data_IF_015505862368
#
_entry.id   IF_015505862368
#
_cell.length_a   1.000
_cell.length_b   1.000
_cell.length_c   1.000
_cell.angle_alpha   90.00
_cell.angle_beta   90.00
_cell.angle_gamma   90.00
#
_symmetry.space_group_name_H-M   'P 1'
#
loop_
_entity.id
_entity.type
_entity.pdbx_description
1 polymer ?
#
# COMPACT_ATOMS: atom_id res chain seq x y z
N UNK A 1 53.30 -26.04 -108.58
CA UNK A 1 52.44 -26.71 -107.61
C UNK A 1 52.59 -26.18 -106.09
N UNK A 2 53.54 -26.09 -106.02
CA UNK A 2 54.09 -26.19 -104.32
C UNK A 2 53.61 -24.53 -103.65
N UNK A 3 53.85 -23.48 -104.22
CA UNK A 3 53.59 -22.41 -103.93
C UNK A 3 52.35 -22.10 -103.93
N UNK A 4 51.12 -22.29 -104.16
CA UNK A 4 49.64 -22.27 -104.01
C UNK A 4 49.29 -22.77 -103.25
N UNK A 5 50.29 -24.76 -102.75
CA UNK A 5 49.46 -25.71 -101.74
C UNK A 5 50.21 -24.82 -100.56
N UNK A 6 51.67 -23.92 -100.28
CA UNK A 6 51.68 -23.36 -99.01
C UNK A 6 50.84 -21.98 -98.67
N UNK A 7 50.44 -21.69 -99.59
CA UNK A 7 49.17 -20.47 -99.70
C UNK A 7 48.28 -20.44 -99.10
N UNK A 8 47.55 -21.83 -100.03
CA UNK A 8 46.74 -22.42 -98.85
C UNK A 8 46.50 -22.98 -97.37
N UNK A 9 47.60 -23.55 -97.71
CA UNK A 9 47.50 -24.46 -95.83
C UNK A 9 47.79 -23.00 -94.97
N UNK A 10 48.67 -22.08 -95.43
CA UNK A 10 48.27 -20.51 -94.54
C UNK A 10 47.44 -19.80 -94.63
N UNK A 11 46.55 -19.88 -95.42
CA UNK A 11 45.06 -19.47 -95.42
C UNK A 11 44.06 -20.24 -94.31
N UNK A 12 44.36 -21.12 -94.40
CA UNK A 12 43.40 -22.10 -93.60
C UNK A 12 43.65 -22.00 -92.06
N UNK A 13 45.35 -22.06 -91.82
CA UNK A 13 45.75 -21.97 -90.48
C UNK A 13 45.39 -20.49 -89.94
N UNK A 14 45.40 -19.45 -90.85
CA UNK A 14 44.72 -18.58 -89.97
C UNK A 14 43.34 -18.33 -89.83
N UNK A 15 42.35 -18.79 -90.40
CA UNK A 15 41.31 -19.12 -90.35
C UNK A 15 40.76 -19.97 -89.37
N UNK A 16 41.67 -20.95 -89.61
CA UNK A 16 41.79 -21.78 -87.82
C UNK A 16 41.68 -21.23 -87.00
N UNK A 17 42.98 -20.20 -86.83
CA UNK A 17 43.50 -19.32 -85.55
C UNK A 17 42.34 -18.22 -85.35
N UNK A 18 41.46 -17.59 -85.90
CA UNK A 18 40.73 -16.75 -86.21
C UNK A 18 39.48 -17.08 -85.67
N UNK A 19 38.61 -18.92 -86.11
CA UNK A 19 37.99 -19.12 -85.65
C UNK A 19 38.02 -19.86 -84.07
N UNK A 20 39.24 -20.45 -83.31
CA UNK A 20 39.47 -20.93 -82.07
C UNK A 20 39.28 -19.41 -81.48
N UNK A 21 40.30 -18.31 -81.63
CA UNK A 21 39.74 -16.81 -81.10
C UNK A 21 38.88 -16.16 -80.61
N UNK A 22 37.55 -16.15 -81.77
CA UNK A 22 36.80 -15.85 -81.75
C UNK A 22 35.65 -16.65 -80.98
N UNK A 23 36.18 -18.59 -80.34
CA UNK A 23 35.60 -18.92 -79.77
C UNK A 23 35.93 -18.87 -78.09
N UNK A 24 37.04 -18.96 -78.33
CA UNK A 24 37.62 -17.98 -76.84
C UNK A 24 37.25 -16.85 -76.50
N UNK A 25 36.54 -15.78 -77.24
CA UNK A 25 35.75 -14.72 -76.89
C UNK A 25 34.59 -14.89 -76.41
N UNK A 26 33.57 -15.38 -76.86
CA UNK A 26 32.57 -15.86 -77.01
C UNK A 26 32.31 -16.80 -75.63
N UNK A 27 33.42 -17.38 -75.37
CA UNK A 27 33.50 -18.19 -74.21
C UNK A 27 33.80 -17.30 -73.09
N UNK A 28 34.32 -16.28 -72.78
CA UNK A 28 35.13 -15.68 -71.83
C UNK A 28 33.43 -14.34 -71.63
N UNK A 29 32.85 -14.07 -73.00
CA UNK A 29 32.16 -13.03 -72.88
C UNK A 29 30.77 -13.77 -72.08
N UNK A 30 30.70 -15.00 -72.30
CA UNK A 30 29.92 -15.66 -71.82
C UNK A 30 29.70 -16.02 -70.36
N UNK A 31 30.98 -16.37 -69.92
CA UNK A 31 31.46 -16.38 -68.83
C UNK A 31 31.17 -15.25 -67.99
N UNK A 32 31.67 -14.26 -68.68
CA UNK A 32 31.62 -12.60 -68.14
C UNK A 32 30.04 -12.18 -67.69
N UNK A 33 28.63 -12.20 -68.80
CA UNK A 33 27.75 -11.96 -68.28
C UNK A 33 27.25 -13.16 -67.53
N UNK A 34 27.19 -14.45 -67.16
CA UNK A 34 26.99 -15.53 -66.88
C UNK A 34 26.83 -15.11 -64.80
N UNK A 35 28.45 -14.52 -64.67
CA UNK A 35 29.16 -13.99 -63.50
C UNK A 35 28.36 -12.85 -62.85
N UNK A 36 28.19 -12.07 -63.54
CA UNK A 36 26.97 -10.87 -63.43
C UNK A 36 25.58 -11.21 -63.55
N UNK A 37 25.34 -12.22 -63.83
CA UNK A 37 23.90 -12.27 -63.61
C UNK A 37 23.76 -12.96 -62.27
N UNK A 38 25.03 -13.50 -62.21
CA UNK A 38 24.57 -14.49 -60.42
C UNK A 38 25.06 -13.40 -59.34
N UNK A 39 25.67 -12.19 -59.66
CA UNK A 39 25.60 -11.26 -58.91
C UNK A 39 24.30 -10.36 -58.97
N UNK A 40 23.98 -10.38 -60.00
CA UNK A 40 22.41 -9.79 -59.80
C UNK A 40 21.71 -10.28 -59.34
N UNK A 41 21.47 -11.23 -59.25
CA UNK A 41 20.59 -11.96 -58.75
C UNK A 41 20.68 -12.46 -57.28
N UNK A 42 22.09 -12.42 -56.98
CA UNK A 42 21.85 -12.25 -55.19
C UNK A 42 21.85 -11.31 -54.60
N UNK A 43 22.27 -9.77 -55.11
CA UNK A 43 21.76 -8.62 -54.73
C UNK A 43 20.62 -8.29 -55.05
N UNK A 44 19.71 -9.03 -55.85
CA UNK A 44 18.24 -8.59 -56.22
C UNK A 44 17.77 -9.74 -54.73
N UNK A 45 18.10 -10.93 -54.70
CA UNK A 45 17.77 -11.51 -53.36
C UNK A 45 18.13 -11.30 -51.92
N UNK A 46 19.26 -10.11 -51.69
CA UNK A 46 19.78 -9.60 -50.30
C UNK A 46 18.68 -8.46 -50.34
N UNK A 47 18.34 -7.31 -51.17
CA UNK A 47 17.21 -6.74 -51.21
C UNK A 47 15.67 -7.33 -51.08
N UNK A 48 15.28 -7.95 -51.36
CA UNK A 48 14.06 -8.42 -51.30
C UNK A 48 13.82 -9.23 -49.84
N UNK A 49 15.54 -9.58 -49.47
CA UNK A 49 15.06 -9.75 -47.71
C UNK A 49 15.01 -8.83 -46.92
N UNK A 50 16.07 -7.77 -47.34
CA UNK A 50 15.89 -6.47 -46.36
C UNK A 50 14.71 -5.80 -46.58
N UNK A 51 13.99 -6.02 -47.72
CA UNK A 51 12.79 -5.09 -47.83
C UNK A 51 11.33 -5.99 -47.46
N UNK A 52 11.87 -7.19 -46.88
CA UNK A 52 10.89 -8.55 -46.54
C UNK A 52 10.84 -7.98 -45.01
N UNK A 53 11.82 -7.86 -44.07
CA UNK A 53 13.08 -7.59 -43.05
C UNK A 53 11.88 -6.79 -42.46
N UNK A 54 12.66 -5.13 -43.31
CA UNK A 54 11.70 -4.05 -43.21
C UNK A 54 10.01 -4.21 -43.08
N UNK A 55 9.76 -4.48 -43.50
CA UNK A 55 7.84 -4.91 -43.78
C UNK A 55 7.70 -5.81 -42.69
N UNK A 56 8.05 -6.40 -42.12
CA UNK A 56 7.76 -7.20 -40.86
C UNK A 56 8.04 -6.47 -39.51
N UNK A 57 9.23 -5.68 -39.70
CA UNK A 57 9.35 -4.63 -38.21
C UNK A 57 7.96 -3.62 -38.15
N UNK A 58 7.94 -3.07 -39.62
CA UNK A 58 6.95 -1.90 -39.82
C UNK A 58 5.62 -2.43 -39.10
N UNK A 59 5.37 -3.59 -39.81
CA UNK A 59 3.93 -4.84 -39.01
C UNK A 59 3.89 -4.50 -37.65
N UNK A 60 5.24 -5.36 -36.78
CA UNK A 60 5.52 -5.43 -35.37
C UNK A 60 4.80 -3.50 -34.48
N UNK A 61 5.79 -2.72 -35.19
CA UNK A 61 5.78 -1.13 -34.93
C UNK A 61 4.25 -0.57 -35.00
N UNK A 62 3.53 -1.25 -35.61
CA UNK A 62 2.16 -0.76 -35.98
C UNK A 62 1.43 -1.89 -34.86
N UNK A 63 1.35 -3.07 -34.51
CA UNK A 63 0.66 -4.00 -33.73
C UNK A 63 1.10 -2.99 -32.13
N UNK A 64 2.20 -2.62 -31.65
CA UNK A 64 2.85 -2.03 -30.23
C UNK A 64 2.18 -1.00 -30.58
N UNK A 65 2.08 -0.17 -31.66
CA UNK A 65 1.10 1.19 -31.59
C UNK A 65 -0.02 1.04 -31.02
N UNK A 66 -0.95 0.45 -31.58
CA UNK A 66 -2.05 -0.36 -31.12
C UNK A 66 -2.74 -0.65 -29.81
N UNK A 67 -1.86 -1.74 -29.65
CA UNK A 67 -1.18 -2.46 -28.31
C UNK A 67 -1.41 -0.74 -26.85
N UNK A 68 -0.64 -0.23 -27.25
CA UNK A 68 -0.31 0.95 -27.01
C UNK A 68 -1.30 1.63 -26.35
N UNK A 69 -2.12 2.26 -27.50
CA UNK A 69 -3.43 2.53 -27.93
C UNK A 69 -4.32 2.10 -26.65
N UNK A 70 -4.39 0.97 -27.22
CA UNK A 70 -5.56 -0.10 -26.63
C UNK A 70 -5.03 -0.17 -24.85
N UNK A 71 -4.31 -0.44 -24.73
CA UNK A 71 -3.99 -0.54 -22.99
C UNK A 71 -3.83 1.49 -22.16
N UNK A 72 -3.10 2.45 -23.48
CA UNK A 72 -3.47 3.68 -22.35
C UNK A 72 -5.48 3.85 -22.34
N UNK A 73 -6.09 3.36 -23.40
CA UNK A 73 -7.53 3.69 -23.60
C UNK A 73 -8.57 3.09 -22.65
N UNK A 74 -7.62 1.60 -22.43
CA UNK A 74 -8.23 1.11 -20.91
C UNK A 74 -7.65 1.35 -19.14
N UNK A 75 -6.36 2.21 -19.51
CA UNK A 75 -6.44 2.82 -18.07
C UNK A 75 -6.88 3.78 -18.02
N UNK A 76 -7.50 5.00 -18.85
CA UNK A 76 -8.29 6.14 -18.78
C UNK A 76 -9.67 5.78 -17.97
N UNK A 77 -10.03 4.42 -19.10
CA UNK A 77 -11.31 3.77 -17.88
C UNK A 77 -11.21 3.35 -16.55
N UNK A 78 -10.15 2.97 -16.23
CA UNK A 78 -10.04 2.25 -14.79
C UNK A 78 -9.70 3.33 -14.31
N UNK A 79 -9.19 4.55 -14.69
CA UNK A 79 -8.61 5.95 -13.65
C UNK A 79 -10.19 6.60 -13.33
N UNK A 80 -11.02 6.70 -15.00
CA UNK A 80 -12.41 7.48 -14.60
C UNK A 80 -13.37 6.31 -13.92
N UNK A 81 -13.10 5.31 -13.49
CA UNK A 81 -14.04 4.00 -13.07
C UNK A 81 -13.42 4.39 -10.95
N UNK A 82 -11.85 4.58 -11.44
CA UNK A 82 -11.78 4.69 -9.98
C UNK A 82 -11.83 6.21 -9.14
N UNK A 83 -11.93 7.17 -9.98
CA UNK A 83 -12.67 8.08 -9.42
C UNK A 83 -14.08 8.27 -8.87
N UNK A 84 -15.17 7.17 -9.94
CA UNK A 84 -16.33 7.17 -9.87
C UNK A 84 -16.29 6.53 -7.82
N UNK A 85 -15.34 5.68 -7.80
CA UNK A 85 -15.60 4.47 -6.84
C UNK A 85 -14.89 5.53 -5.21
N UNK A 86 -14.22 6.94 -5.63
CA UNK A 86 -14.30 7.10 -4.66
C UNK A 86 -14.95 8.21 -4.28
N UNK A 87 -15.45 8.97 -5.17
CA UNK A 87 -17.13 9.70 -4.58
C UNK A 87 -17.95 9.23 -4.06
N UNK A 88 -18.20 7.82 -4.60
CA UNK A 88 -18.64 7.09 -4.20
C UNK A 88 -18.59 6.31 -2.38
N UNK A 89 -17.36 6.36 -2.40
CA UNK A 89 -17.04 5.92 -0.76
C UNK A 89 -16.87 6.98 -0.08
N UNK A 90 -16.65 8.38 -0.45
CA UNK A 90 -16.88 9.80 0.21
C UNK A 90 -18.32 10.14 0.82
N UNK A 91 -19.48 9.91 -0.42
CA UNK A 91 -20.04 9.73 -0.08
C UNK A 91 -21.12 8.91 0.93
N UNK A 92 -20.56 7.58 0.99
CA UNK A 92 -21.06 7.08 1.91
C UNK A 92 -20.17 6.99 3.58
N UNK A 93 -18.81 7.78 3.42
CA UNK A 93 -18.57 7.82 4.46
C UNK A 93 -19.37 9.36 5.64
N UNK A 94 -19.69 10.19 4.38
CA UNK A 94 -20.56 11.51 4.68
C UNK A 94 -21.83 10.87 5.03
N UNK A 95 -22.39 10.09 4.77
CA UNK A 95 -23.88 8.93 5.04
C UNK A 95 -23.60 8.66 6.88
N UNK A 96 -22.49 7.69 6.77
CA UNK A 96 -21.85 7.16 7.60
C UNK A 96 -21.97 8.11 9.31
N UNK A 97 -21.28 9.19 8.77
CA UNK A 97 -21.33 9.93 10.23
C UNK A 97 -22.21 10.71 10.26
N UNK A 98 -23.17 11.33 9.20
CA UNK A 98 -24.76 11.69 9.67
C UNK A 98 -25.99 10.91 10.01
N UNK A 99 -25.40 9.60 10.07
CA UNK A 99 -26.33 8.42 10.62
C UNK A 99 -25.64 8.65 12.29
N UNK A 100 -24.98 8.29 12.42
CA UNK A 100 -23.81 8.19 13.78
C UNK A 100 -24.09 9.54 14.45
N UNK A 101 -24.17 10.75 14.20
CA UNK A 101 -24.52 11.91 14.98
C UNK A 101 -26.17 11.56 15.37
N UNK A 102 -27.07 11.13 14.32
CA UNK A 102 -28.53 11.22 14.93
C UNK A 102 -29.18 10.24 16.07
N UNK A 103 -27.73 9.44 15.42
CA UNK A 103 -28.06 7.80 16.55
C UNK A 103 -27.73 8.97 18.17
N UNK A 104 -26.61 9.47 18.19
CA UNK A 104 -26.14 9.95 19.18
C UNK A 104 -27.08 11.05 20.07
N UNK A 105 -27.50 12.13 19.10
CA UNK A 105 -28.33 12.62 19.45
C UNK A 105 -30.15 12.34 19.95
N UNK A 106 -30.17 11.12 19.19
CA UNK A 106 -31.64 10.41 19.96
C UNK A 106 -31.13 9.77 21.22
N UNK A 107 -29.93 9.19 21.57
CA UNK A 107 -29.54 8.76 23.00
C UNK A 107 -29.42 9.95 23.94
N UNK A 108 -28.98 11.34 23.59
CA UNK A 108 -28.89 12.35 23.76
C UNK A 108 -30.25 12.59 24.50
N UNK A 109 -31.33 12.77 23.93
CA UNK A 109 -32.65 12.88 24.34
C UNK A 109 -33.36 11.36 24.74
N UNK A 110 -33.08 10.42 24.54
CA UNK A 110 -33.48 9.55 25.45
C UNK A 110 -33.24 9.24 26.99
N UNK A 111 -31.71 9.76 26.97
CA UNK A 111 -31.26 9.78 28.38
C UNK A 111 -31.61 10.96 28.93
N UNK A 112 -32.01 12.26 28.64
CA UNK A 112 -32.85 13.52 29.26
C UNK A 112 -34.36 13.03 29.73
N UNK A 113 -35.13 12.36 28.46
CA UNK A 113 -36.46 11.84 28.88
C UNK A 113 -36.55 10.97 29.63
N UNK A 114 -35.51 10.40 30.49
CA UNK A 114 -35.20 9.16 31.35
C UNK A 114 -34.92 9.74 33.13
N UNK A 115 -34.07 11.38 32.62
CA UNK A 115 -33.59 12.22 33.97
C UNK A 115 -34.81 12.81 34.23
N UNK A 116 -35.64 13.14 33.35
CA UNK A 116 -36.78 14.24 33.73
C UNK A 116 -37.79 12.56 34.52
N UNK A 117 -38.13 12.18 33.80
CA UNK A 117 -39.19 11.15 34.30
C UNK A 117 -38.62 10.91 35.39
N UNK A 118 -37.25 10.45 35.73
CA UNK A 118 -36.79 9.78 37.26
C UNK A 118 -37.17 11.05 38.20
N UNK A 119 -36.74 12.03 37.54
CA UNK A 119 -37.38 13.63 38.76
C UNK A 119 -38.52 13.45 39.16
N UNK A 120 -39.68 13.25 37.75
CA UNK A 120 -41.17 13.74 38.23
C UNK A 120 -41.61 12.15 38.93
N UNK A 121 -41.35 11.26 39.07
CA UNK A 121 -41.38 10.19 40.03
C UNK A 121 -40.82 10.73 41.44
N UNK A 122 -40.02 10.72 41.42
CA UNK A 122 -39.43 11.43 42.81
C UNK A 122 -40.38 12.19 42.86
N UNK A 123 -40.58 13.86 42.32
CA UNK A 123 -41.69 14.71 43.04
C UNK A 123 -43.05 13.63 43.43
N UNK A 124 -43.65 12.85 42.51
CA UNK A 124 -44.76 12.26 42.37
C UNK A 124 -44.88 11.10 44.10
N UNK A 125 -43.71 10.59 44.24
CA UNK A 125 -43.50 9.47 45.31
C UNK A 125 -43.49 10.87 46.58
N UNK A 126 -42.99 11.86 47.01
CA UNK A 126 -43.10 12.60 48.11
C UNK A 126 -44.28 13.51 48.12
N UNK A 127 -45.04 13.85 47.01
CA UNK A 127 -46.60 14.43 47.24
C UNK A 127 -47.48 13.17 48.14
N UNK A 128 -47.29 12.11 47.54
CA UNK A 128 -48.15 10.76 47.68
C UNK A 128 -47.54 10.70 49.32
N UNK A 129 -46.48 10.62 49.88
CA UNK A 129 -46.11 10.58 50.94
C UNK A 129 -46.94 11.84 51.81
N UNK A 130 -46.51 12.96 51.69
CA UNK A 130 -47.13 14.02 52.39
C UNK A 130 -48.74 14.10 52.44
N UNK A 131 -49.37 13.74 50.73
CA UNK A 131 -50.91 13.17 51.46
C UNK A 131 -50.94 12.32 52.29
N UNK A 132 -50.09 11.07 52.55
CA UNK A 132 -50.94 10.37 53.39
C UNK A 132 -50.47 10.04 54.60
N UNK A 133 -49.77 11.25 55.38
CA UNK A 133 -49.50 12.09 56.18
C UNK A 133 -50.18 12.84 56.44
N UNK A 134 -51.14 13.67 55.55
CA UNK A 134 -51.95 14.55 55.82
C UNK A 134 -53.50 13.50 56.20
N UNK A 135 -53.71 12.57 55.05
CA UNK A 135 -54.74 12.16 55.27
C UNK A 135 -55.25 10.78 57.25
N UNK A 136 -53.92 10.30 57.36
CA UNK A 136 -53.70 10.35 58.98
C UNK A 136 -53.82 11.42 59.82
N UNK A 137 -53.79 12.58 59.73
CA UNK A 137 -53.78 14.04 60.72
C UNK A 137 -55.27 14.25 60.43
N UNK A 138 -55.82 13.98 59.21
CA UNK A 138 -57.66 14.14 59.24
C UNK A 138 -58.37 12.84 59.47
N UNK A 139 -57.62 11.84 59.44
CA UNK A 139 -58.49 10.94 59.94
C UNK A 139 -58.58 11.07 61.58
N UNK A 140 -57.17 11.07 62.58
CA UNK A 140 -57.43 11.47 63.78
C UNK A 140 -58.22 12.54 63.98
N UNK A 141 -58.46 13.77 63.58
CA UNK A 141 -58.76 14.64 63.83
C UNK A 141 -60.18 14.39 63.62
N UNK A 142 -61.48 12.98 62.83
CA UNK A 142 -62.29 12.94 62.61
C UNK A 142 -62.66 12.09 63.96
N UNK A 143 -62.03 11.34 64.25
CA UNK A 143 -62.04 10.29 64.97
C UNK A 143 -62.17 11.02 66.26
N UNK A 144 -61.44 11.97 66.51
CA UNK A 144 -61.30 13.18 67.82
C UNK A 144 -62.80 13.80 67.80
N UNK A 145 -62.95 13.67 66.78
CA UNK A 145 -64.34 15.25 66.48
C UNK A 145 -65.78 13.90 66.96
N UNK A 146 -65.39 12.85 66.46
CA UNK A 146 -66.69 11.84 66.85
C UNK A 146 -66.42 11.47 67.91
N UNK A 147 -65.44 11.18 68.68
CA UNK A 147 -65.31 10.98 70.34
C UNK A 147 -66.25 12.34 71.04
N UNK A 148 -65.90 13.91 70.88
CA UNK A 148 -66.13 14.81 71.22
C UNK A 148 -67.56 14.97 71.10
N UNK A 149 -68.24 14.43 69.90
CA UNK A 149 -69.61 14.41 69.41
C UNK A 149 -70.84 13.36 70.15
N UNK A 150 -70.05 11.78 70.48
CA UNK A 150 -70.54 11.22 71.36
C UNK A 150 -70.34 11.66 72.86
N UNK A 151 -69.73 11.94 73.08
CA UNK A 151 -69.42 12.94 74.61
C UNK A 151 -70.26 13.79 74.74
N UNK A 152 -70.85 14.93 73.65
CA UNK A 152 -71.46 15.78 73.76
C UNK A 152 -73.05 15.42 73.51
N UNK A 153 -73.36 14.07 72.73
CA UNK A 153 -74.40 13.43 72.45
C UNK A 153 -74.91 13.23 73.82
N UNK A 154 -74.08 11.82 74.72
CA UNK A 154 -73.74 11.40 75.96
C UNK A 154 -74.36 12.72 76.82
N UNK A 155 -73.53 13.70 77.18
CA UNK A 155 -73.83 15.12 77.86
C UNK A 155 -75.45 15.47 77.78
N UNK A 156 -75.67 15.55 76.47
CA UNK A 156 -77.37 15.91 75.97
C UNK A 156 -78.23 14.86 76.48
N UNK A 157 -78.17 14.00 76.74
CA UNK A 157 -78.82 13.12 76.97
C UNK A 157 -79.10 12.48 78.76
N UNK A 158 -77.85 12.93 79.20
CA UNK A 158 -77.64 13.29 80.44
C UNK A 158 -78.21 14.83 81.08
N UNK A 159 -78.13 15.43 80.21
CA UNK A 159 -79.39 16.67 80.93
C UNK A 159 -80.39 16.57 80.40
N UNK A 160 -81.28 15.93 79.03
CA UNK A 160 -82.10 15.50 78.97
C UNK A 160 -82.92 14.84 79.99
N UNK A 161 -81.87 13.73 80.67
CA UNK A 161 -82.35 12.89 81.83
C UNK A 161 -82.33 13.70 83.07
N UNK A 162 -81.72 14.86 83.11
CA UNK A 162 -81.65 15.47 84.41
C UNK A 162 -82.35 16.80 83.96
N UNK A 163 -82.93 16.86 82.85
CA UNK A 163 -83.84 17.66 82.73
C UNK A 163 -85.66 17.08 83.31
N UNK A 164 -85.32 16.03 82.66
CA UNK A 164 -87.09 15.02 83.45
C UNK A 164 -86.80 14.68 84.61
N UNK A 165 -85.54 14.33 84.83
CA UNK A 165 -85.34 14.41 86.89
C UNK A 165 -85.68 15.67 87.36
N UNK A 166 -85.07 17.05 86.73
CA UNK A 166 -85.27 18.59 87.67
C UNK A 166 -86.75 18.45 87.24
N UNK A 167 -87.78 18.34 86.41
CA UNK A 167 -89.32 18.39 85.87
C UNK A 167 -89.54 17.26 87.53
N UNK A 168 -89.17 16.60 87.34
CA UNK A 168 -89.61 15.24 88.02
C UNK A 168 -89.12 15.25 89.61
N UNK A 169 -88.15 16.17 89.89
CA UNK A 169 -87.99 16.23 90.87
C UNK A 169 -88.59 17.57 91.44
N UNK A 170 -88.95 18.84 90.53
CA UNK A 170 -89.49 19.68 90.74
C UNK A 170 -91.13 19.41 91.19
N UNK A 171 -92.03 18.72 90.63
CA UNK A 171 -92.88 17.89 91.23
C UNK A 171 -92.78 17.76 92.40
N UNK A 172 -91.97 16.37 92.65
CA UNK A 172 -91.24 15.73 94.02
C UNK A 172 -90.64 16.80 94.98
N UNK A 173 -90.93 17.92 94.43
CA UNK A 173 -90.10 19.11 94.95
C UNK A 173 -91.00 20.39 95.44
N UNK A 174 -92.02 20.05 94.57
CA UNK A 174 -92.94 20.60 95.43
C UNK A 174 -93.83 19.85 96.45
N UNK A 175 -93.60 18.23 96.53
CA UNK A 175 -93.85 17.29 97.22
C UNK A 175 -92.32 17.14 98.06
N UNK A 176 -91.07 17.81 97.69
CA UNK A 176 -90.21 18.18 99.14
C UNK A 176 -89.94 19.52 99.46
N UNK A 177 -90.61 20.52 99.14
CA UNK A 177 -90.96 21.29 99.96
C UNK A 177 -92.02 21.24 100.60
N UNK A 178 -92.65 19.88 100.71
CA UNK A 178 -92.88 19.29 102.03
C UNK A 178 -92.18 18.22 102.60
N UNK A 179 -90.94 18.41 102.38
CA UNK A 179 -89.80 16.92 102.97
C UNK A 179 -88.43 17.18 102.99
N UNK A 180 -87.82 17.93 102.56
CA UNK A 180 -86.17 18.31 102.83
C UNK A 180 -84.94 17.46 102.17
N UNK A 181 -84.27 17.75 101.16
CA UNK A 181 -82.62 17.99 101.12
C UNK A 181 -81.67 17.27 102.13
N UNK A 182 -79.98 17.28 101.53
CA UNK A 182 -79.17 17.01 101.52
C UNK A 182 -77.94 15.77 100.82
N UNK A 183 -76.80 16.06 100.34
CA UNK A 183 -75.45 15.61 100.04
C UNK A 183 -75.29 13.85 99.15
N UNK A 184 -74.06 13.13 99.38
CA UNK A 184 -73.07 13.73 98.78
C UNK A 184 -72.16 12.46 98.64
N UNK A 185 -70.87 12.42 98.33
CA UNK A 185 -69.12 12.87 97.95
C UNK A 185 -68.75 11.94 97.72
N UNK A 186 -67.05 12.65 97.34
CA UNK A 186 -65.75 11.40 97.42
C UNK A 186 -65.68 10.61 95.93
N UNK A 187 -64.79 10.15 95.81
CA UNK A 187 -63.23 10.54 94.94
C UNK A 187 -62.27 9.28 94.84
N UNK A 188 -60.69 8.77 94.68
CA UNK A 188 -60.36 8.79 93.51
C UNK A 188 -59.09 7.51 93.32
N UNK A 189 -57.81 7.99 92.22
CA UNK A 189 -57.16 7.72 91.84
C UNK A 189 -56.08 6.36 91.72
N UNK A 190 -55.18 5.54 91.16
CA UNK A 190 -54.49 5.91 89.87
C UNK A 190 -53.16 5.02 89.04
N UNK A 191 -52.26 5.33 88.64
CA UNK A 191 -50.36 4.93 88.29
C UNK A 191 -50.13 3.65 87.00
N UNK A 192 -49.22 3.27 86.68
CA UNK A 192 -47.60 3.99 86.41
C UNK A 192 -46.47 3.46 85.33
N UNK A 193 -46.04 4.13 84.78
CA UNK A 193 -44.42 3.78 84.18
C UNK A 193 -44.22 2.64 83.43
N UNK A 194 -42.56 2.45 82.76
CA UNK A 194 -41.98 3.34 81.76
C UNK A 194 -40.63 2.52 80.83
N UNK A 195 -40.47 3.34 80.20
CA UNK A 195 -38.65 2.62 79.84
C UNK A 195 -38.12 1.80 78.65
N UNK A 196 -36.90 1.67 77.41
CA UNK A 196 -36.08 2.77 77.84
C UNK A 196 -34.84 2.45 76.50
N UNK A 197 -33.67 3.28 76.09
CA UNK A 197 -33.22 3.40 74.61
C UNK A 197 -31.86 2.73 74.67
N UNK A 198 -31.11 2.86 73.40
CA UNK A 198 -29.70 2.89 72.82
C UNK A 198 -29.15 2.69 72.04
N UNK A 199 -27.48 2.73 71.07
CA UNK A 199 -27.22 3.30 70.11
C UNK A 199 -25.75 2.47 69.88
N UNK A 200 -25.18 2.72 68.43
CA UNK A 200 -24.38 3.52 67.68
C UNK A 200 -23.48 2.74 66.85
N UNK A 201 -22.32 3.83 65.93
CA UNK A 201 -21.30 3.58 65.07
C UNK A 201 -20.76 2.46 64.29
N UNK A 202 -19.93 2.18 62.68
CA UNK A 202 -19.04 3.05 62.52
C UNK A 202 -18.30 2.93 60.96
N UNK A 203 -16.79 3.24 60.37
CA UNK A 203 -16.42 3.68 59.42
C UNK A 203 -15.33 2.84 59.21
N UNK A 204 -14.81 2.55 57.91
CA UNK A 204 -13.54 2.76 57.30
C UNK A 204 -13.20 1.31 55.97
N UNK A 205 -11.41 1.94 55.40
CA UNK A 205 -11.64 1.20 54.06
C UNK A 205 -10.09 0.50 53.47
N UNK A 206 -9.64 -0.27 52.34
CA UNK A 206 -8.82 0.12 50.81
C UNK A 206 -8.49 -1.31 49.88
N UNK A 207 -7.82 -0.71 49.05
CA UNK A 207 -6.75 -1.12 47.89
C UNK A 207 -6.09 -2.00 46.86
N UNK A 208 -6.79 -2.47 45.46
CA UNK A 208 -5.47 -2.61 44.25
C UNK A 208 -5.20 -4.35 43.79
N UNK A 209 -5.45 -4.47 42.29
CA UNK A 209 -3.89 -4.58 41.25
C UNK A 209 -4.26 -5.49 40.53
N UNK A 210 -3.52 -5.63 39.11
CA UNK A 210 -2.87 -6.70 38.29
C UNK A 210 -2.47 -6.38 37.06
N UNK A 211 -1.69 -6.81 35.91
CA UNK A 211 -0.39 -6.48 35.27
C UNK A 211 -0.35 -7.91 33.60
N UNK A 212 0.09 -6.99 32.64
CA UNK A 212 1.08 -7.13 31.49
C UNK A 212 0.83 -8.32 30.85
N UNK A 213 1.81 -8.43 29.40
CA UNK A 213 2.27 -8.60 28.47
C UNK A 213 2.56 -8.89 26.95
N UNK A 214 4.01 -8.96 26.59
CA UNK A 214 3.91 -9.21 24.78
C UNK A 214 5.75 -10.07 24.86
N UNK A 215 5.83 -10.27 23.07
CA UNK A 215 6.75 -11.59 22.70
C UNK A 215 7.32 -11.13 21.16
N UNK A 216 8.79 -11.30 21.08
CA UNK A 216 8.99 -11.56 19.34
C UNK A 216 10.73 -12.53 19.37
N UNK A 217 10.18 -13.29 17.99
CA UNK A 217 11.55 -14.02 17.19
C UNK A 217 11.31 -14.29 16.01
N UNK A 218 12.19 -15.08 15.13
CA UNK A 218 13.58 -15.97 15.29
C UNK A 218 14.73 -15.19 13.60
N UNK A 219 15.42 -16.24 13.23
CA UNK A 219 16.78 -15.84 12.55
C UNK A 219 17.11 -17.32 11.18
N UNK A 220 18.05 -16.70 10.74
CA UNK A 220 18.77 -17.90 9.55
C UNK A 220 18.76 -18.05 7.98
N UNK A 221 19.86 -17.87 7.45
CA UNK A 221 21.11 -18.19 6.68
C UNK A 221 21.77 -18.44 5.81
N UNK A 222 22.66 -19.30 4.92
CA UNK A 222 23.72 -19.27 4.13
C UNK A 222 25.18 -18.67 4.63
N UNK A 223 26.27 -19.24 4.87
CA UNK A 223 27.07 -20.44 4.18
C UNK A 223 27.64 -19.63 2.81
N UNK A 224 29.00 -19.87 2.76
CA UNK A 224 29.86 -19.64 1.52
C UNK A 224 31.00 -20.93 1.96
N UNK A 225 31.06 -21.41 0.97
CA UNK A 225 32.04 -22.74 0.66
C UNK A 225 33.36 -22.65 -0.38
N UNK A 226 34.55 -23.43 -0.24
CA UNK A 226 35.84 -22.86 -0.52
C UNK A 226 35.94 -23.58 -2.28
N UNK A 227 36.65 -23.31 -3.26
CA UNK A 227 36.92 -23.44 -4.24
C UNK A 227 38.21 -24.87 -4.59
N UNK A 228 38.26 -25.49 -4.76
CA UNK A 228 39.37 -26.96 -4.96
C UNK A 228 40.54 -26.64 -5.55
N UNK A 229 41.53 -26.77 -5.54
CA UNK A 229 42.77 -26.97 -6.70
C UNK A 229 42.67 -27.41 -7.76
N UNK A 230 41.85 -28.54 -7.72
CA UNK A 230 41.94 -28.64 -9.11
C UNK A 230 41.30 -27.93 -10.16
N UNK A 231 39.79 -26.88 -9.79
CA UNK A 231 39.52 -26.38 -10.70
C UNK A 231 40.61 -25.09 -10.92
N UNK A 232 41.84 -24.86 -10.46
CA UNK A 232 42.61 -24.05 -10.77
C UNK A 232 43.86 -24.49 -11.93
N UNK A 233 44.00 -25.52 -11.88
CA UNK A 233 44.68 -26.78 -12.59
C UNK A 233 43.92 -26.74 -14.10
N UNK A 234 42.88 -27.10 -14.26
CA UNK A 234 41.66 -26.80 -15.10
C UNK A 234 41.27 -25.52 -15.86
N UNK A 235 41.48 -24.33 -15.47
CA UNK A 235 41.51 -23.33 -15.89
C UNK A 235 42.79 -22.87 -16.29
N UNK A 236 43.74 -23.41 -15.69
CA UNK A 236 45.05 -22.86 -16.16
C UNK A 236 45.10 -23.58 -17.61
N UNK A 237 45.22 -24.96 -18.01
CA UNK A 237 44.93 -25.30 -19.02
C UNK A 237 43.83 -25.04 -19.78
N UNK A 238 42.86 -24.18 -19.67
CA UNK A 238 42.01 -23.63 -20.46
C UNK A 238 42.19 -22.24 -20.89
N UNK A 239 42.96 -21.29 -19.69
CA UNK A 239 43.59 -20.26 -20.42
C UNK A 239 44.91 -20.38 -21.41
N UNK A 240 46.20 -21.57 -20.95
CA UNK A 240 46.63 -21.70 -21.89
C UNK A 240 46.28 -22.13 -23.48
N UNK A 241 45.53 -22.87 -23.44
CA UNK A 241 44.74 -23.17 -24.84
C UNK A 241 44.07 -22.07 -25.57
N UNK A 242 43.11 -21.55 -24.90
CA UNK A 242 42.98 -19.92 -25.70
C UNK A 242 43.81 -19.04 -25.62
N UNK A 243 45.50 -19.02 -25.00
CA UNK A 243 46.48 -18.31 -25.42
C UNK A 243 47.23 -18.69 -26.74
N UNK A 244 47.27 -20.07 -27.16
CA UNK A 244 47.13 -20.70 -28.03
C UNK A 244 46.32 -20.66 -29.26
N UNK A 245 45.16 -20.63 -29.02
CA UNK A 245 44.21 -20.46 -30.23
C UNK A 245 44.26 -19.02 -30.49
N UNK A 246 44.23 -18.21 -29.67
CA UNK A 246 44.39 -16.68 -29.76
C UNK A 246 45.74 -15.94 -30.58
N UNK A 247 47.17 -16.89 -30.26
CA UNK A 247 48.73 -16.59 -30.93
C UNK A 247 48.35 -16.83 -32.41
N UNK A 248 47.57 -17.99 -32.86
CA UNK A 248 47.19 -18.72 -34.42
C UNK A 248 46.38 -17.67 -34.89
N UNK A 249 45.40 -17.33 -34.23
CA UNK A 249 44.48 -16.05 -35.11
C UNK A 249 45.22 -14.78 -34.92
N UNK A 250 45.98 -14.65 -34.03
CA UNK A 250 46.92 -13.15 -34.15
C UNK A 250 47.90 -12.99 -34.90
N UNK A 251 48.77 -14.22 -34.87
CA UNK A 251 49.49 -14.51 -35.95
C UNK A 251 48.73 -14.46 -37.54
N UNK A 252 47.93 -15.42 -37.63
CA UNK A 252 47.13 -15.66 -39.20
C UNK A 252 46.84 -14.06 -39.75
N UNK A 253 46.31 -13.19 -38.65
CA UNK A 253 45.82 -11.76 -39.60
C UNK A 253 47.01 -10.77 -39.55
N UNK A 254 48.26 -11.02 -39.00
CA UNK A 254 49.53 -10.26 -39.06
C UNK A 254 50.04 -10.53 -40.35
N UNK A 255 49.86 -11.99 -40.89
CA UNK A 255 50.39 -12.52 -41.81
C UNK A 255 49.48 -12.28 -43.21
N UNK A 256 48.18 -11.97 -43.25
CA UNK A 256 47.55 -11.38 -44.04
C UNK A 256 47.36 -10.20 -43.73
N UNK A 257 47.63 -9.23 -43.46
CA UNK A 257 47.87 -7.64 -43.05
C UNK A 257 49.36 -7.68 -43.33
N UNK A 258 50.41 -8.34 -43.36
CA UNK A 258 51.83 -7.81 -43.94
C UNK A 258 51.32 -8.37 -46.06
N UNK A 259 50.85 -9.49 -46.07
CA UNK A 259 50.23 -9.71 -47.67
C UNK A 259 49.52 -8.53 -48.44
N UNK A 260 48.64 -8.11 -47.53
CA UNK A 260 47.92 -7.37 -48.07
C UNK A 260 48.82 -5.88 -48.17
N UNK A 261 49.63 -5.85 -47.13
CA UNK A 261 50.45 -4.46 -47.60
C UNK A 261 51.40 -4.60 -48.60
N UNK A 262 51.85 -5.69 -49.02
CA UNK A 262 52.96 -5.89 -49.96
C UNK A 262 51.67 -5.72 -50.90
N UNK A 263 50.96 -5.94 -51.31
CA UNK A 263 49.42 -6.21 -52.82
C UNK A 263 49.41 -4.26 -52.70
N UNK A 264 48.93 -3.61 -51.79
CA UNK A 264 48.76 -2.76 -52.09
C UNK A 264 50.03 -1.45 -52.21
N UNK A 265 51.17 -1.52 -51.97
CA UNK A 265 52.69 -1.34 -52.01
C UNK A 265 53.05 -0.74 -53.20
N UNK A 266 52.73 -1.37 -53.99
CA UNK A 266 53.28 -1.08 -55.77
C UNK A 266 51.86 -0.72 -56.22
N UNK A 267 51.09 0.11 -55.34
CA UNK A 267 49.56 0.80 -55.78
C UNK A 267 50.14 2.21 -55.15
N UNK A 268 50.78 2.26 -53.99
CA UNK A 268 51.29 3.51 -53.48
C UNK A 268 51.46 4.43 -54.06
N UNK A 269 50.31 6.03 -54.08
CA UNK A 269 51.26 7.14 -54.77
C UNK A 269 51.77 7.80 -53.41
N UNK A 270 52.59 7.83 -53.99
CA UNK A 270 53.91 8.93 -52.56
C UNK A 270 53.40 10.42 -52.54
N UNK A 271 52.92 11.07 -53.36
CA UNK A 271 52.11 12.47 -53.37
C UNK A 271 51.44 12.61 -52.59
N UNK A 272 50.54 11.26 -52.11
CA UNK A 272 49.46 11.58 -51.31
C UNK A 272 49.53 10.57 -50.14
N UNK A 273 50.60 10.57 -49.77
CA UNK A 273 50.96 9.66 -48.00
C UNK A 273 50.52 11.14 -47.16
N UNK A 274 49.97 11.07 -46.27
CA UNK A 274 50.15 12.01 -44.95
C UNK A 274 50.55 11.81 -43.94
N UNK A 275 50.64 13.08 -43.12
CA UNK A 275 52.08 13.02 -42.12
C UNK A 275 51.62 11.63 -40.97
N UNK A 276 50.67 11.58 -41.28
CA UNK A 276 49.79 10.16 -39.97
C UNK A 276 50.76 8.91 -40.40
N UNK A 277 50.36 8.79 -41.81
CA UNK A 277 50.94 7.57 -42.69
C UNK A 277 52.66 7.19 -42.32
N UNK A 278 53.15 8.32 -42.61
CA UNK A 278 54.95 8.50 -41.97
C UNK A 278 54.96 8.25 -41.10
N UNK A 279 54.56 8.69 -40.00
CA UNK A 279 54.51 8.79 -38.31
C UNK A 279 54.30 7.10 -37.88
N UNK A 280 53.03 6.49 -39.00
CA UNK A 280 52.65 4.76 -38.52
C UNK A 280 54.11 4.16 -39.16
N UNK A 281 54.58 4.60 -40.16
CA UNK A 281 55.23 3.80 -41.04
C UNK A 281 56.79 3.83 -40.25
N UNK A 282 56.92 4.86 -39.33
CA UNK A 282 58.21 5.15 -38.20
C UNK A 282 57.77 4.40 -36.95
N UNK A 283 57.12 4.38 -36.36
CA UNK A 283 56.22 3.41 -35.15
C UNK A 283 56.56 2.14 -35.39
N UNK A 284 55.98 1.63 -36.89
CA UNK A 284 56.41 0.45 -37.55
C UNK A 284 57.72 -0.22 -37.60
N UNK A 285 58.75 0.65 -38.07
CA UNK A 285 60.15 0.65 -37.82
C UNK A 285 60.73 0.54 -36.77
N UNK A 286 60.02 1.14 -35.79
CA UNK A 286 60.66 1.18 -34.11
C UNK A 286 60.54 -0.14 -34.13
N UNK A 287 59.52 -0.88 -34.62
CA UNK A 287 58.58 -2.10 -33.66
C UNK A 287 57.48 -1.60 -32.42
N UNK A 288 57.04 -0.34 -32.60
CA UNK A 288 56.13 0.64 -31.36
C UNK A 288 54.85 -0.29 -31.83
N UNK A 289 53.81 -0.23 -30.85
CA UNK A 289 52.73 -0.94 -31.39
C UNK A 289 51.93 0.04 -29.64
N UNK A 290 50.48 0.15 -29.94
CA UNK A 290 49.95 0.78 -28.55
C UNK A 290 49.83 0.46 -26.97
N UNK A 291 50.52 -1.20 -27.03
CA UNK A 291 50.73 -1.51 -25.89
C UNK A 291 52.22 -1.25 -25.23
N UNK A 292 53.20 -0.84 -26.30
CA UNK A 292 54.88 -0.59 -25.82
C UNK A 292 54.96 0.35 -25.62
N UNK A 293 54.36 1.15 -26.27
CA UNK A 293 54.05 2.75 -26.10
C UNK A 293 53.54 3.03 -25.12
N UNK A 294 52.61 2.63 -24.61
CA UNK A 294 51.49 2.78 -23.39
C UNK A 294 52.37 2.34 -22.29
N UNK A 295 53.09 1.37 -22.11
CA UNK A 295 54.27 0.85 -21.02
C UNK A 295 55.30 1.93 -21.11
N UNK A 296 55.76 2.27 -21.73
CA UNK A 296 57.05 3.59 -22.13
C UNK A 296 56.61 4.51 -21.08
N UNK A 297 55.33 4.91 -21.74
CA UNK A 297 54.67 6.58 -20.94
C UNK A 297 54.45 6.52 -19.94
N UNK A 298 54.00 4.86 -19.33
CA UNK A 298 53.91 4.53 -17.87
C UNK A 298 55.08 4.61 -17.02
N UNK A 299 55.92 4.06 -17.78
CA UNK A 299 57.10 3.59 -16.64
C UNK A 299 57.65 5.01 -15.98
N UNK A 300 58.60 5.06 -15.34
CA UNK A 300 58.69 5.90 -14.39
C UNK A 300 57.63 6.64 -12.96
N UNK A 301 58.18 7.28 -11.97
CA UNK A 301 57.25 7.54 -10.89
C UNK A 301 55.91 8.09 -11.40
N UNK A 302 54.84 8.93 -10.70
CA UNK A 302 54.31 9.90 -10.83
C UNK A 302 54.70 11.31 -10.47
N UNK A 303 55.35 11.56 -10.03
CA UNK A 303 56.39 12.85 -10.18
C UNK A 303 57.55 12.95 -11.26
N UNK A 304 57.48 11.99 -12.00
CA UNK A 304 58.95 12.41 -12.78
C UNK A 304 58.65 12.40 -14.20
N UNK A 305 57.12 11.43 -14.22
CA UNK A 305 55.91 11.98 -14.88
C UNK A 305 55.19 13.68 -15.82
N UNK A 306 55.11 13.35 -14.13
CA UNK A 306 54.23 15.04 -13.93
C UNK A 306 55.25 16.21 -14.66
N UNK A 307 56.63 16.16 -13.74
CA UNK A 307 57.54 17.14 -14.22
C UNK A 307 58.27 16.78 -15.56
N UNK A 308 58.19 15.50 -16.68
CA UNK A 308 58.14 16.05 -17.47
C UNK A 308 57.04 16.62 -18.80
N UNK A 309 56.25 16.30 -17.74
CA UNK A 309 55.09 16.90 -18.58
C UNK A 309 55.06 18.72 -18.27
N UNK A 310 55.35 19.36 -17.40
CA UNK A 310 55.87 20.46 -17.36
C UNK A 310 57.05 21.12 -18.06
N UNK A 311 57.79 20.02 -19.00
CA UNK A 311 59.36 20.29 -19.50
C UNK A 311 58.51 20.73 -20.96
N UNK A 312 57.44 20.45 -21.51
CA UNK A 312 57.23 20.23 -22.91
C UNK A 312 56.43 21.28 -23.86
#
# INVERSE_FOLDING_TARGET
MYIHRYYMLMFQDIHVFNTATMELLLITDLTRRQVERNKLAREKQLREAAEREKAAMEQRLLQYQEEIRLANEALRRSEETADLLAEKSRVAEEEAMLLSQKASEAEQEITRIRLNNMKAEEEKVHLERKTREAELLTERLVQESERRAAEAEKLKDELLRARIAEKEAKEKLLEFLSRNAYTAAITPVPNLFPSTQVFTSDLQADLQNLQLDAEPLPSDLTSYDLIADGDVDQLSLEIEKERVDYWEKSKHLQEQLRELRSEIEVMKVGEKQCELDQLHEEQMRLGENKYSTLKKVKSGSTKARVAFFEEL
#
